data_IF_844417101603
#
_entry.id   IF_844417101603
#
_cell.length_a   1.000
_cell.length_b   1.000
_cell.length_c   1.000
_cell.angle_alpha   90.00
_cell.angle_beta   90.00
_cell.angle_gamma   90.00
#
_symmetry.space_group_name_H-M   'P 1'
#
loop_
_entity.id
_entity.type
_entity.pdbx_description
1 polymer ?
#
# COMPACT_ATOMS: atom_id res chain seq x y z
N UNK A 1 -72.98 -29.09 1.44
CA UNK A 1 -73.16 -27.45 1.22
C UNK A 1 -72.05 -26.74 1.69
N UNK A 2 -71.25 -26.25 0.92
CA UNK A 2 -69.84 -25.62 0.93
C UNK A 2 -68.85 -25.22 2.46
N UNK A 3 -67.91 -25.90 2.62
CA UNK A 3 -66.88 -25.33 3.33
C UNK A 3 -65.58 -24.83 2.41
N UNK A 4 -66.47 -23.16 3.07
CA UNK A 4 -65.17 -22.43 1.75
C UNK A 4 -63.49 -22.41 2.82
N UNK A 5 -62.51 -22.54 1.87
CA UNK A 5 -61.72 -22.59 2.55
C UNK A 5 -60.56 -21.30 2.08
N UNK A 6 -60.55 -20.10 2.76
CA UNK A 6 -60.35 -19.10 2.78
C UNK A 6 -58.63 -18.77 2.30
N UNK A 7 -57.98 -19.09 1.41
CA UNK A 7 -56.67 -19.15 1.01
C UNK A 7 -56.87 -17.52 1.12
N UNK A 8 -55.22 -16.85 2.16
CA UNK A 8 -55.27 -15.76 2.06
C UNK A 8 -53.32 -15.50 1.57
N UNK A 9 -53.46 -15.90 0.27
CA UNK A 9 -51.93 -16.00 -0.28
C UNK A 9 -50.92 -14.30 -0.32
N UNK A 10 -51.84 -13.63 0.53
CA UNK A 10 -51.15 -12.09 0.49
C UNK A 10 -50.08 -11.72 1.23
N UNK A 11 -50.62 -12.30 2.78
CA UNK A 11 -49.16 -12.14 4.02
C UNK A 11 -48.14 -12.39 4.09
N UNK A 12 -48.01 -13.67 2.69
CA UNK A 12 -46.08 -14.46 2.56
C UNK A 12 -45.21 -13.21 1.60
N UNK A 13 -45.70 -12.67 0.79
CA UNK A 13 -45.72 -11.84 0.06
C UNK A 13 -44.88 -10.67 0.63
N UNK A 14 -45.78 -9.65 1.52
CA UNK A 14 -45.29 -8.64 1.68
C UNK A 14 -43.84 -9.00 2.49
N UNK A 15 -44.24 -10.13 3.68
CA UNK A 15 -42.90 -10.35 4.72
C UNK A 15 -41.68 -10.16 4.09
N UNK A 16 -41.71 -11.11 2.73
CA UNK A 16 -40.37 -11.33 1.63
C UNK A 16 -39.76 -9.88 1.20
N UNK A 17 -40.61 -8.88 1.11
CA UNK A 17 -39.99 -7.92 0.18
C UNK A 17 -39.16 -6.93 1.45
N UNK A 18 -39.90 -6.89 2.11
CA UNK A 18 -39.04 -5.90 3.64
C UNK A 18 -37.93 -6.67 3.82
N UNK A 19 -37.75 -8.24 4.03
CA UNK A 19 -36.58 -8.53 4.52
C UNK A 19 -35.13 -8.39 3.57
N UNK A 20 -35.89 -8.24 2.14
CA UNK A 20 -34.75 -8.23 1.08
C UNK A 20 -34.78 -6.56 0.88
N UNK A 21 -35.34 -5.36 1.32
CA UNK A 21 -34.68 -4.65 1.10
C UNK A 21 -34.19 -3.80 2.88
N UNK A 22 -34.28 -4.89 3.44
CA UNK A 22 -33.39 -4.28 5.03
C UNK A 22 -32.07 -5.13 4.54
N UNK A 23 -31.68 -6.10 3.70
CA UNK A 23 -30.76 -6.49 3.26
C UNK A 23 -29.47 -5.58 2.47
N UNK A 24 -30.06 -4.73 2.07
CA UNK A 24 -29.86 -3.84 1.01
C UNK A 24 -28.83 -2.69 1.81
N UNK A 25 -28.82 -3.38 2.92
CA UNK A 25 -28.44 -2.13 3.95
C UNK A 25 -26.98 -1.46 3.41
N UNK A 26 -27.26 -0.26 3.35
CA UNK A 26 -26.36 0.98 3.22
C UNK A 26 -24.88 0.42 2.98
N UNK A 27 -24.60 -0.13 1.43
CA UNK A 27 -23.46 -0.50 0.81
C UNK A 27 -22.96 1.51 0.97
N UNK A 28 -22.19 1.76 2.02
CA UNK A 28 -21.53 3.07 1.79
C UNK A 28 -20.50 3.01 0.58
N UNK A 29 -20.97 3.94 -0.48
CA UNK A 29 -20.16 4.53 -1.48
C UNK A 29 -18.86 4.92 -1.61
N UNK A 30 -18.18 4.25 -1.60
CA UNK A 30 -16.19 4.35 -1.61
C UNK A 30 -16.65 5.31 -3.17
N UNK A 31 -16.25 6.37 -3.00
CA UNK A 31 -15.86 7.37 -4.40
C UNK A 31 -13.88 7.79 -4.40
N UNK A 32 -13.60 8.07 -5.09
CA UNK A 32 -12.17 8.10 -5.63
C UNK A 32 -12.45 9.38 -6.14
N UNK A 33 -11.53 10.49 -6.19
CA UNK A 33 -11.67 11.30 -7.20
C UNK A 33 -9.94 11.73 -7.28
N UNK A 34 -10.03 12.35 -8.30
CA UNK A 34 -8.52 13.15 -8.87
C UNK A 34 -8.12 14.20 -7.72
N UNK A 35 -7.04 13.81 -7.27
CA UNK A 35 -6.83 14.45 -6.01
C UNK A 35 -5.74 15.98 -6.25
N UNK A 36 -6.33 17.09 -6.45
CA UNK A 36 -5.27 18.22 -6.74
C UNK A 36 -4.44 18.44 -5.34
N UNK A 37 -3.33 18.60 -5.54
CA UNK A 37 -2.49 18.73 -3.73
C UNK A 37 -2.75 19.59 -3.29
N UNK A 38 -3.31 19.08 -2.35
CA UNK A 38 -3.41 19.98 -0.78
C UNK A 38 -4.27 18.87 -0.20
N UNK A 39 -4.54 19.33 1.49
CA UNK A 39 -3.58 19.98 2.29
C UNK A 39 -2.48 19.13 2.83
N UNK A 40 -2.03 18.03 2.14
CA UNK A 40 -0.42 17.56 2.26
C UNK A 40 -0.60 16.16 3.08
N UNK A 41 -0.12 14.96 2.29
CA UNK A 41 0.72 14.56 1.80
C UNK A 41 0.77 13.99 0.71
N UNK A 42 0.33 14.33 -0.64
CA UNK A 42 1.45 13.67 -1.75
C UNK A 42 2.67 14.72 -2.31
N UNK A 43 3.78 13.62 -2.49
CA UNK A 43 5.07 14.73 -2.99
C UNK A 43 5.97 13.56 -3.69
N UNK A 44 7.03 13.67 -4.40
CA UNK A 44 6.89 15.25 -6.09
C UNK A 44 6.22 15.19 -7.02
N UNK A 45 5.83 16.02 -7.45
CA UNK A 45 5.84 15.77 -9.28
C UNK A 45 7.20 16.67 -9.86
N UNK A 46 7.72 15.04 -9.80
CA UNK A 46 9.23 15.40 -10.43
C UNK A 46 8.52 14.45 -11.75
N UNK A 47 9.44 14.95 -12.43
CA UNK A 47 8.92 14.60 -14.12
C UNK A 47 10.12 12.91 -14.02
N UNK A 48 9.36 11.85 -14.03
CA UNK A 48 9.92 10.60 -14.23
C UNK A 48 10.98 10.92 -15.15
N UNK A 49 12.76 10.72 -15.01
CA UNK A 49 13.48 10.87 -16.28
C UNK A 49 13.11 9.97 -17.12
N UNK A 50 13.46 10.57 -18.48
CA UNK A 50 13.49 10.12 -19.87
C UNK A 50 11.68 9.92 -20.06
N UNK A 51 10.94 9.35 -19.89
CA UNK A 51 9.54 9.34 -20.24
C UNK A 51 8.19 10.36 -19.25
N UNK A 52 7.57 11.06 -20.00
CA UNK A 52 6.53 11.61 -19.68
C UNK A 52 5.38 10.84 -19.01
N UNK A 53 5.51 10.13 -17.74
CA UNK A 53 4.62 9.74 -17.32
C UNK A 53 4.31 10.70 -15.65
N UNK A 54 2.61 11.59 -16.02
CA UNK A 54 2.91 11.87 -15.42
C UNK A 54 1.55 11.16 -14.14
N UNK A 55 2.45 10.44 -13.15
CA UNK A 55 1.33 9.94 -11.92
C UNK A 55 0.56 10.86 -11.26
N UNK A 56 -0.99 10.26 -12.02
CA UNK A 56 -2.24 11.14 -11.21
C UNK A 56 -2.58 10.21 -9.83
N UNK A 57 -2.93 10.93 -8.77
CA UNK A 57 -3.18 11.03 -7.67
C UNK A 57 -4.85 10.60 -7.33
N UNK A 58 -4.93 9.66 -6.61
CA UNK A 58 -6.40 9.75 -6.31
C UNK A 58 -6.75 9.40 -5.09
N UNK A 59 -7.97 10.33 -4.17
CA UNK A 59 -7.90 10.21 -2.92
C UNK A 59 -9.31 10.39 -2.59
N UNK A 60 -9.97 9.79 -1.70
CA UNK A 60 -11.37 9.60 -1.30
C UNK A 60 -12.05 10.89 -1.41
N UNK A 61 -13.06 10.75 -1.50
CA UNK A 61 -14.61 12.24 -2.24
C UNK A 61 -14.75 12.36 -0.83
N UNK A 62 -14.65 11.29 0.23
CA UNK A 62 -15.37 12.25 1.59
C UNK A 62 -14.17 12.91 2.23
N UNK A 63 -14.81 14.16 2.84
CA UNK A 63 -14.25 14.68 3.83
C UNK A 63 -13.31 14.17 4.94
N UNK A 64 -13.99 13.11 5.48
CA UNK A 64 -13.61 12.24 7.16
C UNK A 64 -12.92 11.46 6.54
N UNK A 65 -12.79 11.31 5.37
CA UNK A 65 -11.91 10.01 5.09
C UNK A 65 -10.36 10.97 4.49
N UNK A 66 -10.31 11.65 3.76
CA UNK A 66 -9.38 12.72 3.28
C UNK A 66 -8.75 13.27 4.82
N UNK A 67 -9.55 14.04 5.76
CA UNK A 67 -8.86 13.99 6.93
C UNK A 67 -7.93 12.73 7.70
N UNK A 68 -8.60 11.62 7.68
CA UNK A 68 -7.78 10.59 7.96
C UNK A 68 -6.56 10.40 7.34
N UNK A 69 -6.31 10.10 6.16
CA UNK A 69 -5.62 10.36 5.31
C UNK A 69 -4.35 11.21 5.51
N UNK A 70 -4.72 12.37 5.40
CA UNK A 70 -3.55 13.19 5.96
C UNK A 70 -3.40 13.06 7.08
N UNK A 71 -3.73 12.58 8.49
CA UNK A 71 -3.21 12.34 9.60
C UNK A 71 -2.40 10.89 9.32
N UNK A 72 -2.61 9.81 8.39
CA UNK A 72 -1.71 8.77 8.27
C UNK A 72 -0.61 9.33 8.03
N UNK A 73 -0.45 10.27 6.52
CA UNK A 73 0.54 10.89 5.89
C UNK A 73 1.66 12.04 6.77
N UNK A 74 0.85 12.31 8.04
CA UNK A 74 1.47 13.07 9.02
C UNK A 74 2.07 12.26 9.98
N UNK A 75 1.69 11.09 9.82
CA UNK A 75 2.62 9.92 10.54
C UNK A 75 3.56 9.21 10.09
N UNK A 76 3.50 9.02 8.83
CA UNK A 76 4.97 7.93 8.13
C UNK A 76 4.94 8.96 6.75
N UNK A 77 4.79 9.95 7.04
CA UNK A 77 5.61 11.27 5.95
C UNK A 77 4.88 10.99 4.46
N UNK A 78 5.61 12.14 3.49
CA UNK A 78 5.23 11.94 2.05
C UNK A 78 5.48 10.68 1.42
N UNK A 79 4.91 10.26 0.29
CA UNK A 79 4.90 9.22 -0.99
C UNK A 79 6.72 9.63 -1.38
N UNK A 80 7.33 8.55 -1.95
CA UNK A 80 8.74 8.47 -2.63
C UNK A 80 8.62 7.69 -3.76
N UNK A 81 9.32 8.53 -4.90
CA UNK A 81 9.36 7.73 -6.23
C UNK A 81 10.77 8.18 -6.60
N UNK A 82 11.22 6.97 -7.03
CA UNK A 82 12.55 6.79 -7.34
C UNK A 82 12.32 5.71 -8.64
N UNK A 83 12.13 5.98 -9.13
CA UNK A 83 11.66 5.09 -11.09
C UNK A 83 12.55 4.96 -11.51
N UNK A 84 13.95 5.34 -11.66
CA UNK A 84 15.13 4.85 -11.99
C UNK A 84 16.20 4.21 -11.26
N UNK A 85 16.23 2.79 -11.15
CA UNK A 85 17.34 2.08 -10.41
C UNK A 85 18.61 2.31 -10.89
N UNK A 86 19.54 2.96 -9.78
CA UNK A 86 20.87 3.10 -9.71
C UNK A 86 21.73 2.23 -10.34
N UNK A 87 21.28 0.52 -10.22
CA UNK A 87 21.86 -0.28 -10.53
C UNK A 87 21.74 -0.49 -12.08
N UNK A 88 21.98 -1.07 -12.96
CA UNK A 88 21.61 -1.64 -14.42
C UNK A 88 21.24 -2.96 -14.36
N UNK A 89 20.35 -3.61 -14.71
CA UNK A 89 19.63 -4.83 -14.79
C UNK A 89 19.90 -4.70 -16.26
N UNK A 90 20.65 -6.01 -16.45
CA UNK A 90 20.50 -6.44 -17.72
C UNK A 90 19.25 -6.95 -18.37
N UNK A 91 19.62 -6.53 -19.98
CA UNK A 91 18.27 -6.64 -20.57
C UNK A 91 16.73 -7.65 -20.45
N UNK A 92 15.37 -7.53 -20.81
CA UNK A 92 14.49 -8.72 -20.49
C UNK A 92 14.80 -9.23 -21.72
N UNK A 93 14.40 -10.57 -22.23
CA UNK A 93 15.09 -11.00 -23.38
C UNK A 93 13.81 -12.11 -22.89
N UNK A 94 13.57 -12.58 -24.42
CA UNK A 94 12.56 -13.62 -24.53
C UNK A 94 13.17 -15.00 -23.85
N UNK A 95 12.06 -15.29 -22.87
CA UNK A 95 11.86 -16.44 -22.03
C UNK A 95 12.64 -15.87 -20.50
N UNK A 96 12.78 -15.05 -20.17
CA UNK A 96 13.08 -14.20 -19.03
C UNK A 96 11.84 -14.85 -18.37
N UNK A 97 12.07 -14.67 -16.96
CA UNK A 97 10.93 -15.27 -16.12
C UNK A 97 11.26 -13.98 -14.84
N UNK A 98 9.69 -13.78 -14.33
CA UNK A 98 9.61 -12.42 -13.22
C UNK A 98 9.00 -12.73 -12.11
N UNK A 99 9.73 -12.48 -11.36
CA UNK A 99 9.65 -13.02 -10.09
C UNK A 99 8.58 -11.47 -9.73
N UNK A 100 7.39 -11.87 -8.52
CA UNK A 100 6.53 -11.47 -8.04
C UNK A 100 6.35 -11.52 -6.74
N UNK A 101 6.65 -10.67 -5.90
CA UNK A 101 6.54 -11.03 -4.20
C UNK A 101 5.72 -9.91 -3.71
N UNK A 102 4.75 -10.98 -2.78
CA UNK A 102 3.89 -9.44 -1.68
C UNK A 102 4.40 -9.98 -0.44
N UNK A 103 4.72 -9.59 0.13
CA UNK A 103 5.04 -9.38 1.55
C UNK A 103 4.61 -8.16 2.96
N UNK A 104 3.86 -8.71 3.90
CA UNK A 104 3.47 -7.73 5.02
C UNK A 104 4.99 -7.67 6.27
N UNK A 105 5.71 -7.04 6.21
CA UNK A 105 7.00 -6.95 7.05
C UNK A 105 6.74 -6.94 8.69
N UNK A 106 5.03 -6.84 8.91
CA UNK A 106 4.75 -6.49 10.06
C UNK A 106 5.57 -5.33 10.63
N UNK A 107 5.52 -3.75 9.85
CA UNK A 107 5.87 -2.81 11.33
C UNK A 107 7.63 -2.83 10.50
N UNK A 108 8.28 -3.11 9.86
CA UNK A 108 9.27 -3.60 9.94
C UNK A 108 10.25 -4.37 10.24
N UNK A 109 9.58 -5.11 11.48
CA UNK A 109 9.79 -6.58 11.36
C UNK A 109 10.86 -7.41 11.22
N UNK A 110 10.46 -7.54 9.84
CA UNK A 110 10.71 -8.44 8.54
C UNK A 110 12.71 -7.92 8.15
N UNK A 111 12.98 -8.87 8.30
CA UNK A 111 14.95 -8.62 7.52
C UNK A 111 14.71 -8.57 6.21
N UNK A 112 14.39 -7.73 5.54
CA UNK A 112 14.52 -7.32 4.26
C UNK A 112 15.57 -7.92 3.16
N UNK A 113 16.61 -7.17 3.63
CA UNK A 113 18.09 -7.48 3.55
C UNK A 113 18.14 -9.12 3.20
N UNK A 114 17.92 -9.81 4.57
CA UNK A 114 18.39 -11.07 4.03
C UNK A 114 17.15 -11.92 3.45
N UNK A 115 16.14 -11.17 3.08
CA UNK A 115 15.43 -11.80 1.97
C UNK A 115 15.96 -11.53 0.64
N UNK A 116 16.41 -10.67 0.07
CA UNK A 116 16.52 -9.52 -1.15
C UNK A 116 18.01 -10.78 -1.28
N UNK A 117 18.78 -10.80 -0.32
CA UNK A 117 20.13 -11.92 -0.59
C UNK A 117 19.81 -13.69 -0.95
N UNK A 118 18.80 -13.92 0.26
CA UNK A 118 18.54 -15.51 0.43
C UNK A 118 17.82 -15.56 -1.03
N UNK A 119 16.69 -15.04 -0.80
CA UNK A 119 15.87 -15.43 -1.71
C UNK A 119 16.04 -14.53 -3.50
N UNK A 120 15.89 -13.88 -3.67
CA UNK A 120 16.30 -13.09 -4.99
C UNK A 120 18.02 -12.42 -5.52
N UNK A 121 18.83 -13.50 -4.39
CA UNK A 121 20.63 -13.34 -5.29
C UNK A 121 20.95 -12.15 -5.52
N UNK A 122 20.58 -11.00 -4.81
CA UNK A 122 20.68 -9.99 -4.07
C UNK A 122 21.54 -8.90 -3.33
N UNK A 123 22.80 -9.38 -3.31
CA UNK A 123 23.60 -8.57 -2.08
C UNK A 123 23.96 -6.94 -2.21
N UNK A 124 22.88 -6.21 -1.14
CA UNK A 124 23.31 -4.54 -1.34
C UNK A 124 24.55 -3.92 -1.01
N UNK A 125 25.59 -5.21 -0.25
CA UNK A 125 26.60 -4.52 0.31
C UNK A 125 27.98 -4.40 -0.74
N UNK A 126 27.61 -5.10 -2.12
CA UNK A 126 28.58 -5.41 -2.59
C UNK A 126 28.04 -5.13 -4.25
N UNK A 127 28.88 -4.85 -5.33
CA UNK A 127 27.81 -4.63 -6.17
C UNK A 127 27.60 -6.10 -7.07
N UNK A 128 26.24 -5.70 -6.85
CA UNK A 128 25.10 -6.53 -7.36
C UNK A 128 25.35 -7.79 -8.12
N UNK A 129 25.76 -8.58 -7.35
CA UNK A 129 26.25 -9.97 -8.27
C UNK A 129 24.63 -10.81 -8.00
N UNK A 130 24.26 -10.65 -9.14
CA UNK A 130 23.26 -11.50 -9.93
C UNK A 130 23.47 -13.37 -9.66
N UNK A 131 22.70 -13.69 -8.87
CA UNK A 131 22.93 -14.45 -9.15
C UNK A 131 21.98 -15.52 -10.16
N UNK A 132 22.33 -16.43 -11.00
CA UNK A 132 21.24 -16.58 -12.07
C UNK A 132 19.99 -17.10 -11.98
N UNK A 133 19.68 -17.15 -10.22
CA UNK A 133 18.44 -18.02 -10.53
C UNK A 133 16.70 -16.91 -10.51
N UNK A 134 17.01 -15.25 -10.68
CA UNK A 134 16.18 -14.43 -10.98
C UNK A 134 16.88 -13.25 -11.25
N UNK A 135 16.89 -13.16 -13.09
CA UNK A 135 17.04 -11.66 -13.24
C UNK A 135 16.63 -10.52 -13.49
N UNK A 136 14.57 -10.37 -13.00
CA UNK A 136 13.48 -9.63 -12.80
C UNK A 136 12.93 -9.91 -11.53
N UNK A 137 12.68 -9.04 -11.20
CA UNK A 137 11.84 -9.00 -9.48
C UNK A 137 10.92 -7.93 -9.45
N UNK A 138 9.62 -7.84 -8.34
CA UNK A 138 8.92 -6.69 -7.96
C UNK A 138 9.36 -7.47 -6.85
N UNK A 139 8.87 -6.70 -5.54
CA UNK A 139 8.51 -7.00 -4.27
C UNK A 139 7.85 -5.74 -4.21
N UNK A 140 6.28 -5.98 -3.74
CA UNK A 140 5.68 -5.47 -3.04
C UNK A 140 5.06 -5.23 -1.51
N UNK A 141 5.46 -4.73 -0.94
CA UNK A 141 5.59 -4.31 0.78
C UNK A 141 4.55 -4.28 1.13
N UNK A 142 3.97 -4.47 2.34
CA UNK A 142 2.98 -4.15 3.35
C UNK A 142 3.58 -3.66 4.66
N UNK A 143 3.26 -2.58 5.16
CA UNK A 143 3.47 -1.93 6.48
C UNK A 143 5.09 -1.97 6.60
N UNK A 144 5.39 -1.36 5.74
CA UNK A 144 6.92 -1.18 5.76
C UNK A 144 7.41 0.22 6.26
N UNK A 145 8.37 -0.20 7.65
CA UNK A 145 8.82 1.12 8.11
C UNK A 145 9.36 2.40 7.44
N UNK A 146 9.08 3.23 7.41
CA UNK A 146 10.49 4.80 6.71
C UNK A 146 10.71 5.45 8.14
N UNK A 147 12.12 5.94 7.76
CA UNK A 147 12.55 6.05 9.37
C UNK A 147 13.63 7.70 8.66
N UNK A 148 12.71 8.58 8.23
CA UNK A 148 13.30 9.70 7.91
C UNK A 148 13.21 11.08 8.64
N UNK A 149 13.81 12.20 8.29
CA UNK A 149 13.48 13.38 8.98
C UNK A 149 12.53 14.25 8.67
N UNK A 150 11.47 13.17 7.52
CA UNK A 150 10.33 13.83 6.85
C UNK A 150 9.14 13.50 7.93
N UNK A 151 9.49 12.04 8.88
CA UNK A 151 8.30 11.47 9.46
C UNK A 151 8.33 12.57 10.82
N UNK A 152 7.36 12.62 11.21
CA UNK A 152 7.49 13.36 12.17
C UNK A 152 7.68 12.89 13.32
N UNK A 153 8.43 12.57 14.38
CA UNK A 153 8.39 11.94 15.93
C UNK A 153 7.55 12.33 16.67
N UNK A 154 6.37 11.67 16.48
CA UNK A 154 5.08 11.82 17.07
C UNK A 154 5.27 11.92 18.99
N UNK A 155 4.90 12.76 19.38
CA UNK A 155 4.77 12.66 21.06
C UNK A 155 3.70 11.88 21.75
N UNK A 156 4.08 11.09 22.44
CA UNK A 156 3.21 10.07 23.22
C UNK A 156 1.31 10.33 23.66
N UNK A 157 1.49 12.07 23.53
CA UNK A 157 0.17 12.37 23.89
C UNK A 157 -1.05 12.68 22.46
N UNK A 158 -0.72 12.79 21.17
CA UNK A 158 -1.30 12.38 20.00
C UNK A 158 -2.09 10.90 19.53
N UNK A 159 -3.46 11.04 19.83
CA UNK A 159 -3.82 10.14 19.23
C UNK A 159 -3.73 9.73 17.71
N UNK A 160 -2.65 9.17 17.81
CA UNK A 160 -2.16 7.84 16.81
C UNK A 160 -3.17 7.04 16.64
N UNK A 161 -3.58 6.43 15.15
CA UNK A 161 -3.40 5.23 15.00
C UNK A 161 -2.99 4.23 15.84
N UNK A 162 -3.55 3.38 16.93
CA UNK A 162 -3.19 3.05 17.78
C UNK A 162 -1.73 1.68 17.31
N UNK A 163 -1.92 1.43 15.71
CA UNK A 163 -1.14 0.06 15.06
C UNK A 163 -0.32 1.19 14.49
N UNK A 164 0.25 2.57 14.21
CA UNK A 164 1.54 3.32 13.90
C UNK A 164 2.40 2.95 15.04
N UNK A 165 1.82 3.00 16.54
CA UNK A 165 2.49 3.52 17.63
C UNK A 165 3.35 2.26 17.64
N UNK A 166 5.35 2.78 17.76
CA UNK A 166 6.23 1.57 17.72
C UNK A 166 5.74 1.05 19.36
N UNK A 167 5.35 -0.21 19.44
CA UNK A 167 5.70 -0.91 20.47
C UNK A 167 7.19 -1.09 19.98
N UNK A 168 7.90 -1.18 21.80
CA UNK A 168 9.60 -1.23 21.05
C UNK A 168 10.22 -2.63 21.68
N UNK A 169 9.81 -3.18 20.07
CA UNK A 169 10.38 -4.21 19.00
C UNK A 169 11.74 -4.26 19.55
N UNK A 170 12.54 -5.09 20.42
CA UNK A 170 14.21 -5.24 20.09
C UNK A 170 14.08 -5.65 19.54
N UNK A 171 15.00 -5.37 17.95
CA UNK A 171 15.48 -5.44 16.34
C UNK A 171 15.46 -4.55 15.72
N UNK A 172 16.53 -4.57 14.83
CA UNK A 172 17.14 -3.61 13.91
C UNK A 172 15.74 -3.41 12.98
N UNK A 173 15.21 -1.48 12.97
CA UNK A 173 14.17 -1.70 12.00
C UNK A 173 14.87 -1.13 11.35
N UNK A 174 14.52 -1.41 9.61
CA UNK A 174 15.64 -1.36 8.90
C UNK A 174 14.54 0.13 7.70
N UNK A 175 14.93 0.81 7.45
CA UNK A 175 14.02 1.91 6.41
C UNK A 175 13.86 1.44 5.03
N UNK A 176 13.05 1.37 4.73
CA UNK A 176 12.55 0.93 2.99
C UNK A 176 13.23 1.49 2.10
N UNK A 177 13.26 2.92 2.41
CA UNK A 177 14.21 4.02 1.28
C UNK A 177 15.19 3.73 1.54
N UNK A 178 15.88 3.56 2.37
CA UNK A 178 17.15 3.22 2.33
C UNK A 178 18.15 1.83 1.94
N UNK A 179 17.05 1.11 2.41
CA UNK A 179 17.70 -0.43 1.66
C UNK A 179 17.66 -0.32 -0.05
N UNK A 180 16.02 0.39 -0.41
CA UNK A 180 15.94 0.70 -1.73
C UNK A 180 17.40 1.04 -3.01
N UNK A 181 17.31 1.95 -1.84
CA UNK A 181 18.93 3.16 -2.65
C UNK A 181 19.69 2.43 -2.34
N UNK A 182 20.31 1.72 -0.88
CA UNK A 182 21.87 1.42 -1.02
C UNK A 182 21.80 -0.40 -1.74
N UNK A 183 20.17 -1.13 -2.66
CA UNK A 183 20.24 -1.68 -3.30
C UNK A 183 20.49 -1.50 -4.79
N UNK A 184 20.39 -0.25 -5.39
CA UNK A 184 20.14 0.48 -6.41
C UNK A 184 18.82 0.44 -7.36
N UNK A 185 17.49 0.01 -6.41
CA UNK A 185 16.68 -0.73 -6.93
C UNK A 185 15.48 0.58 -7.13
N UNK A 186 14.45 0.55 -8.00
CA UNK A 186 13.13 1.57 -7.87
C UNK A 186 12.42 1.29 -6.63
N UNK A 187 11.98 2.54 -6.66
CA UNK A 187 11.40 2.54 -5.35
C UNK A 187 9.96 3.34 -5.86
N UNK A 188 8.61 2.96 -5.26
CA UNK A 188 7.72 3.43 -5.29
C UNK A 188 6.99 3.08 -3.80
N UNK A 189 7.14 4.06 -3.05
CA UNK A 189 6.67 4.03 -1.88
C UNK A 189 5.48 5.27 -1.85
N UNK A 190 4.16 4.91 -1.20
CA UNK A 190 2.87 4.98 -0.87
C UNK A 190 2.65 5.24 0.45
N UNK A 191 2.43 6.12 1.26
CA UNK A 191 2.00 6.22 2.96
C UNK A 191 0.78 5.44 3.06
#
# INVERSE_FOLDING_TARGET
MYRGIISLPWLHVSLLVVAVAAVFGCTTEYSMEPQPSGPVCPSQGAALGAADSIIAWYGPSQERDRWKLAQWCATVGPSVIDSLPATRYGDWLSGDSLAVVTWNVNVGGGDLEGFLRQELGLDCRTEPYRSRRLSHFVVLLQEARRLSEQVPVVPDDRNVPPRIVPDPWPGQHTDVVEIARGCGLALFYVP
#
